data_IF_973604822120
#
_entry.id   IF_973604822120
#
_cell.length_a   1.000
_cell.length_b   1.000
_cell.length_c   1.000
_cell.angle_alpha   90.00
_cell.angle_beta   90.00
_cell.angle_gamma   90.00
#
_symmetry.space_group_name_H-M   'P 1'
#
loop_
_entity.id
_entity.type
_entity.pdbx_description
1 polymer ?
#
# COMPACT_ATOMS: atom_id res chain seq x y z
N UNK A 1 -7.48 -0.81 30.88
CA UNK A 1 -6.84 0.12 30.06
C UNK A 1 -6.58 -0.87 28.67
N UNK A 2 -5.58 -1.55 29.10
CA UNK A 2 -4.67 -2.72 27.82
C UNK A 2 -6.08 -4.27 27.73
N UNK A 3 -6.58 -4.48 28.11
CA UNK A 3 -8.09 -5.27 28.06
C UNK A 3 -8.85 -5.19 27.25
N UNK A 4 -9.43 -3.63 27.14
CA UNK A 4 -10.13 -2.93 26.33
C UNK A 4 -9.73 -2.47 25.08
N UNK A 5 -8.15 -2.33 24.80
CA UNK A 5 -7.52 -1.98 23.68
C UNK A 5 -7.03 -3.07 22.67
N UNK A 6 -6.83 -4.50 23.40
CA UNK A 6 -6.73 -5.85 22.97
C UNK A 6 -8.25 -6.30 22.27
N UNK A 7 -9.19 -6.13 22.83
CA UNK A 7 -11.05 -6.68 22.64
C UNK A 7 -11.09 -5.40 21.30
N UNK A 8 -10.96 -4.21 21.22
CA UNK A 8 -11.87 -3.41 20.12
C UNK A 8 -10.81 -2.95 19.33
N UNK A 9 -9.19 -3.08 19.29
CA UNK A 9 -8.41 -2.58 18.20
C UNK A 9 -7.81 -3.74 17.73
N UNK A 10 -7.03 -4.65 18.76
CA UNK A 10 -6.10 -5.67 18.14
C UNK A 10 -7.03 -6.52 17.02
N UNK A 11 -7.82 -7.19 17.73
CA UNK A 11 -8.41 -8.30 17.32
C UNK A 11 -9.43 -7.61 15.93
N UNK A 12 -9.64 -6.96 15.31
CA UNK A 12 -10.68 -6.30 14.23
C UNK A 12 -9.37 -5.32 13.44
N UNK A 13 -8.38 -4.80 13.92
CA UNK A 13 -7.57 -4.34 13.25
C UNK A 13 -6.20 -5.75 12.66
N UNK A 14 -5.75 -5.70 11.73
CA UNK A 14 -4.64 -6.27 10.64
C UNK A 14 -3.80 -5.29 9.96
N UNK A 15 -2.47 -4.60 10.72
CA UNK A 15 -1.90 -4.07 9.90
C UNK A 15 -0.41 -5.13 9.21
N UNK A 16 -0.62 -4.39 7.78
CA UNK A 16 0.39 -5.20 7.02
C UNK A 16 1.43 -4.68 6.15
N UNK A 17 2.48 -4.50 6.16
CA UNK A 17 3.35 -3.36 5.68
C UNK A 17 4.32 -4.59 4.80
N UNK A 18 4.15 -4.57 3.05
CA UNK A 18 4.90 -5.02 2.44
C UNK A 18 5.92 -4.10 1.41
N UNK A 19 7.15 -4.54 1.13
CA UNK A 19 7.69 -3.71 0.26
C UNK A 19 8.18 -4.65 -0.83
N UNK A 20 8.33 -4.39 -2.41
CA UNK A 20 9.08 -4.58 -3.50
C UNK A 20 9.93 -4.28 -4.02
N UNK A 21 11.14 -4.73 -3.94
CA UNK A 21 12.13 -3.93 -4.06
C UNK A 21 12.67 -4.87 -5.66
N UNK A 22 13.06 -3.54 -6.43
CA UNK A 22 13.83 -3.41 -7.85
C UNK A 22 15.01 -3.60 -7.39
N UNK A 23 15.94 -4.65 -7.71
CA UNK A 23 17.44 -5.13 -7.23
C UNK A 23 18.09 -4.16 -8.34
N UNK A 24 17.55 -3.55 -9.53
CA UNK A 24 18.65 -3.39 -10.97
C UNK A 24 18.86 -1.76 -10.41
N UNK A 25 18.04 -1.09 -9.82
CA UNK A 25 18.24 0.40 -9.63
C UNK A 25 17.95 0.79 -8.41
N UNK A 26 17.80 -0.29 -7.14
CA UNK A 26 17.56 0.10 -6.05
C UNK A 26 16.31 0.95 -5.30
N UNK A 27 15.08 1.06 -6.53
CA UNK A 27 14.07 1.25 -6.90
C UNK A 27 13.22 0.34 -5.55
N UNK A 28 11.90 1.03 -4.81
CA UNK A 28 10.90 -0.08 -4.41
C UNK A 28 9.72 0.36 -4.45
N UNK A 29 8.29 -0.28 -4.11
CA UNK A 29 7.54 -0.17 -4.04
C UNK A 29 7.15 -0.61 -2.57
N UNK A 30 6.78 0.75 -1.83
CA UNK A 30 6.10 0.29 -0.36
C UNK A 30 3.95 0.01 -0.81
N UNK A 31 3.98 -0.95 -0.16
CA UNK A 31 2.24 -1.47 0.05
C UNK A 31 2.03 -1.42 1.45
N UNK A 32 1.56 -0.55 2.27
CA UNK A 32 1.14 -0.62 3.39
C UNK A 32 -0.61 -0.84 3.51
N UNK A 33 -1.07 -1.60 4.10
CA UNK A 33 -2.30 -2.21 4.28
C UNK A 33 -2.95 -2.55 5.30
N UNK A 34 -4.28 -1.37 5.75
CA UNK A 34 -4.79 -2.02 7.37
C UNK A 34 -5.98 -2.51 6.70
N UNK A 35 -6.50 -3.72 7.47
CA UNK A 35 -7.44 -4.77 7.30
C UNK A 35 -8.46 -4.20 8.48
N UNK A 36 -9.51 -4.14 8.10
CA UNK A 36 -10.57 -3.93 9.21
C UNK A 36 -11.74 -5.19 9.20
N UNK A 37 -11.65 -6.21 10.33
CA UNK A 37 -13.19 -7.32 10.17
C UNK A 37 -14.31 -6.21 10.62
N UNK A 38 -15.09 -5.65 9.98
CA UNK A 38 -16.00 -5.17 10.22
C UNK A 38 -17.30 -6.37 10.90
N UNK A 39 -16.97 -7.66 10.38
CA UNK A 39 -17.76 -9.03 11.28
C UNK A 39 -17.26 -9.79 10.67
N UNK A 40 -17.27 -10.96 10.91
CA UNK A 40 -16.93 -12.69 11.10
C UNK A 40 -16.80 -12.64 9.58
N UNK A 41 -17.87 -12.21 8.72
CA UNK A 41 -17.49 -12.47 7.32
C UNK A 41 -17.26 -11.21 6.17
N UNK A 42 -16.92 -10.07 6.99
CA UNK A 42 -17.08 -8.83 5.75
C UNK A 42 -15.32 -8.10 6.30
N UNK A 43 -14.45 -7.91 5.41
CA UNK A 43 -13.47 -7.55 5.77
C UNK A 43 -13.24 -6.13 4.76
N UNK A 44 -12.57 -5.13 5.51
CA UNK A 44 -12.51 -3.73 4.79
C UNK A 44 -11.23 -3.66 4.42
N UNK A 45 -10.14 -3.59 3.47
CA UNK A 45 -8.85 -3.27 3.59
C UNK A 45 -8.91 -1.34 2.70
N UNK A 46 -7.62 -1.02 3.47
CA UNK A 46 -7.64 0.33 2.78
C UNK A 46 -6.10 0.04 2.52
N UNK A 47 -5.55 0.41 1.65
CA UNK A 47 -4.18 -0.03 0.85
C UNK A 47 -3.91 0.88 0.26
N UNK A 48 -2.64 1.48 -0.35
CA UNK A 48 -1.63 2.00 -0.66
C UNK A 48 -0.71 1.23 -1.99
N UNK A 49 -0.41 2.00 -2.65
CA UNK A 49 1.17 1.93 -3.80
C UNK A 49 1.66 2.71 -3.71
N UNK A 50 2.92 2.79 -3.45
CA UNK A 50 3.87 3.77 -2.92
C UNK A 50 5.01 3.72 -3.79
N UNK A 51 5.23 4.03 -4.67
CA UNK A 51 6.24 3.87 -5.45
C UNK A 51 7.44 4.72 -5.42
N UNK A 52 8.63 4.25 -5.43
CA UNK A 52 9.82 5.27 -4.28
C UNK A 52 10.95 4.53 -4.91
N UNK A 53 11.75 5.86 -5.50
CA UNK A 53 12.87 5.55 -6.00
C UNK A 53 13.82 6.96 -6.49
N UNK A 54 15.46 6.62 -7.12
CA UNK A 54 15.77 7.69 -7.72
C UNK A 54 15.34 8.29 -8.59
N UNK A 55 15.74 9.55 -9.40
CA UNK A 55 15.68 10.21 -10.29
C UNK A 55 15.79 9.51 -10.98
N UNK A 56 14.94 9.05 -12.20
CA UNK A 56 15.55 8.15 -13.51
C UNK A 56 15.27 6.66 -13.03
N UNK A 57 15.10 6.06 -11.87
CA UNK A 57 14.75 4.52 -11.15
C UNK A 57 13.00 4.40 -12.27
N UNK A 58 12.79 3.09 -12.58
CA UNK A 58 11.42 2.56 -12.64
C UNK A 58 10.87 3.33 -11.99
N UNK A 59 10.89 3.50 -10.62
CA UNK A 59 10.00 3.61 -9.93
C UNK A 59 9.61 5.19 -9.33
N UNK A 60 10.58 5.82 -10.06
CA UNK A 60 10.36 7.28 -9.99
C UNK A 60 9.55 7.81 -10.10
N UNK A 61 8.97 7.34 -11.73
CA UNK A 61 8.05 7.32 -12.83
C UNK A 61 8.28 9.19 -13.01
N UNK A 62 8.88 9.79 -13.25
CA UNK A 62 8.81 11.07 -14.15
C UNK A 62 10.31 10.49 -14.74
N UNK A 63 9.72 10.45 -16.14
CA UNK A 63 10.96 10.00 -17.43
C UNK A 63 10.44 11.44 -18.51
N UNK A 64 12.10 11.52 -19.03
CA UNK A 64 11.96 12.95 -20.30
C UNK A 64 12.15 11.90 -21.70
N UNK A 65 10.96 12.42 -22.29
CA UNK A 65 10.77 11.73 -23.81
C UNK A 65 10.88 13.06 -24.30
N UNK A 66 11.52 13.09 -25.39
CA UNK A 66 12.03 13.95 -26.40
C UNK A 66 11.59 15.42 -25.83
N UNK A 67 12.08 15.70 -24.80
CA UNK A 67 12.22 17.24 -24.17
C UNK A 67 11.01 17.03 -23.26
N UNK A 68 10.06 16.63 -22.81
CA UNK A 68 8.80 16.35 -22.15
C UNK A 68 9.12 15.36 -20.78
N UNK A 69 8.09 15.89 -19.96
CA UNK A 69 8.43 15.44 -18.67
C UNK A 69 6.85 14.25 -18.52
N UNK A 70 6.83 12.71 -18.36
CA UNK A 70 6.09 12.11 -18.39
C UNK A 70 6.03 11.41 -17.28
N UNK A 71 4.87 11.07 -16.63
CA UNK A 71 4.62 10.85 -15.19
C UNK A 71 4.19 9.39 -15.35
N UNK A 72 4.72 8.65 -15.22
CA UNK A 72 4.68 7.08 -15.93
C UNK A 72 4.24 6.30 -14.63
N UNK A 73 4.10 6.57 -13.29
CA UNK A 73 3.63 5.39 -12.21
C UNK A 73 3.19 6.99 -11.57
N UNK A 74 1.98 6.31 -10.65
CA UNK A 74 1.08 7.40 -9.86
C UNK A 74 0.51 6.60 -8.51
N UNK A 75 1.17 7.53 -7.75
CA UNK A 75 0.74 6.95 -6.06
C UNK A 75 -0.85 6.57 -6.17
N UNK A 76 -1.33 5.33 -5.70
CA UNK A 76 -2.44 4.78 -5.67
C UNK A 76 -3.17 4.48 -3.89
N UNK A 77 -4.29 4.92 -3.74
CA UNK A 77 -4.84 4.69 -2.46
C UNK A 77 -6.07 3.84 -2.63
N UNK A 78 -6.50 2.66 -2.52
CA UNK A 78 -7.08 2.07 -2.46
C UNK A 78 -8.45 1.57 -1.82
N UNK A 79 -9.95 1.04 -1.64
CA UNK A 79 -10.31 0.44 -0.80
C UNK A 79 -11.00 -0.79 -1.23
N UNK A 80 -10.98 -1.50 -0.49
CA UNK A 80 -11.58 -2.65 -0.96
C UNK A 80 -12.32 -3.73 0.15
N UNK A 81 -13.58 -4.15 -0.35
CA UNK A 81 -14.34 -4.70 0.95
C UNK A 81 -14.55 -6.14 0.16
N UNK A 82 -14.34 -7.27 1.40
CA UNK A 82 -14.17 -8.63 1.26
C UNK A 82 -15.11 -9.07 1.70
N UNK A 83 -15.54 -9.82 0.97
CA UNK A 83 -17.03 -10.67 1.98
C UNK A 83 -17.08 -12.57 1.26
N UNK A 84 -16.92 -12.74 2.64
CA UNK A 84 -16.76 -14.53 2.63
C UNK A 84 -18.07 -15.44 2.87
N UNK A 85 -17.93 -16.27 2.07
CA UNK A 85 -19.56 -17.01 2.53
C UNK A 85 -19.08 -18.60 3.35
#
# INVERSE_FOLDING_TARGET
MLVALEKIFLNYHTFIFGSFINCNDGSFILLPELNYNAADNLEVILGSVVPCGKKGSEFNGTWEVNGEKIEVLKPSIYVQAKLSF
#
